data_IF_681800228063
#
_entry.id   IF_681800228063
#
_cell.length_a   1.000
_cell.length_b   1.000
_cell.length_c   1.000
_cell.angle_alpha   90.00
_cell.angle_beta   90.00
_cell.angle_gamma   90.00
#
_symmetry.space_group_name_H-M   'P 1'
#
loop_
_entity.id
_entity.type
_entity.pdbx_description
1 polymer ?
#
# COMPACT_ATOMS: atom_id res chain seq x y z
N UNK A 1 -5.83 24.91 8.40
CA UNK A 1 -4.88 25.33 8.69
C UNK A 1 -3.96 25.31 10.05
N UNK A 2 -5.01 26.03 11.08
CA UNK A 2 -4.28 25.60 12.48
C UNK A 2 -4.28 24.39 13.12
N UNK A 3 -5.08 23.38 12.33
CA UNK A 3 -4.90 21.60 12.72
C UNK A 3 -3.74 21.28 12.27
N UNK A 4 -3.49 21.97 11.17
CA UNK A 4 -1.87 21.04 10.30
C UNK A 4 -0.91 21.81 11.41
N UNK A 5 -1.00 22.97 11.71
CA UNK A 5 0.11 23.35 12.61
C UNK A 5 0.47 22.71 13.65
N UNK A 6 -0.79 22.67 14.26
CA UNK A 6 -0.60 22.10 15.69
C UNK A 6 0.05 20.56 15.48
N UNK A 7 -0.90 19.33 14.31
CA UNK A 7 0.07 18.71 14.21
C UNK A 7 1.59 18.38 14.14
N UNK A 8 2.38 19.66 13.22
CA UNK A 8 3.41 19.50 12.78
C UNK A 8 4.49 19.87 13.74
N UNK A 9 4.22 20.46 15.24
CA UNK A 9 4.51 20.53 16.30
C UNK A 9 5.91 19.29 16.66
N UNK A 10 4.81 18.28 16.24
CA UNK A 10 5.28 16.80 17.44
C UNK A 10 6.76 16.80 16.35
N UNK A 11 6.45 16.28 14.92
CA UNK A 11 7.64 16.33 14.19
C UNK A 11 8.94 17.48 14.60
N UNK A 12 8.71 18.51 14.55
CA UNK A 12 9.35 19.91 14.61
C UNK A 12 10.53 19.86 16.04
N UNK A 13 9.66 19.36 17.26
CA UNK A 13 10.05 19.22 18.30
C UNK A 13 11.03 17.65 18.78
N UNK A 14 10.46 16.72 18.01
CA UNK A 14 11.21 15.65 18.21
C UNK A 14 12.66 15.40 17.03
N UNK A 15 12.41 16.05 16.15
CA UNK A 15 13.92 16.24 15.09
C UNK A 15 14.69 17.13 15.80
N UNK A 16 13.97 18.54 16.52
CA UNK A 16 15.63 19.66 16.97
C UNK A 16 15.68 18.66 18.45
N UNK A 17 14.87 17.95 18.76
CA UNK A 17 15.56 16.83 20.45
C UNK A 17 16.44 16.11 19.82
N UNK A 18 16.23 15.38 18.89
CA UNK A 18 17.68 14.52 18.42
C UNK A 18 18.78 15.43 17.91
N UNK A 19 18.52 16.33 16.76
CA UNK A 19 19.49 17.00 17.00
C UNK A 19 20.37 17.46 17.96
N UNK A 20 19.61 18.19 19.05
CA UNK A 20 20.14 18.88 20.10
C UNK A 20 21.65 17.22 20.74
N UNK A 21 20.29 16.65 20.73
CA UNK A 21 21.30 15.05 21.57
C UNK A 21 22.22 14.91 20.65
N UNK A 22 22.59 14.41 19.33
CA UNK A 22 23.63 14.64 18.73
C UNK A 22 25.03 15.28 18.68
N UNK A 23 24.11 16.60 18.96
CA UNK A 23 25.12 17.62 19.41
C UNK A 23 26.21 17.32 20.61
N UNK A 24 25.06 17.10 21.92
CA UNK A 24 26.10 16.79 22.98
C UNK A 24 26.88 15.59 22.96
N UNK A 25 26.63 14.26 21.83
CA UNK A 25 27.42 13.65 21.89
C UNK A 25 28.43 14.02 21.38
N UNK A 26 28.97 14.69 20.29
CA UNK A 26 29.69 15.88 19.93
C UNK A 26 29.95 14.92 18.09
N UNK A 27 28.48 14.45 17.58
CA UNK A 27 28.31 14.06 16.21
C UNK A 27 28.04 15.16 15.13
N UNK A 28 28.62 15.94 14.53
CA UNK A 28 28.62 16.36 13.64
C UNK A 28 26.88 16.41 12.50
N UNK A 29 26.53 17.25 12.99
CA UNK A 29 25.31 16.60 12.51
C UNK A 29 23.96 18.12 12.01
N UNK A 30 23.74 18.04 10.88
CA UNK A 30 22.58 19.46 10.76
C UNK A 30 21.36 19.47 10.66
N UNK A 31 20.20 20.05 11.23
CA UNK A 31 19.23 20.09 11.14
C UNK A 31 18.47 20.55 9.82
N UNK A 32 17.83 20.08 8.55
CA UNK A 32 16.63 20.82 7.72
C UNK A 32 15.88 20.91 8.18
N UNK A 33 14.98 22.27 8.25
CA UNK A 33 13.37 22.15 8.27
C UNK A 33 13.13 21.28 6.87
N UNK A 34 11.84 20.72 6.67
CA UNK A 34 11.18 19.96 5.93
C UNK A 34 10.17 21.27 5.18
N UNK A 35 9.57 22.35 5.84
CA UNK A 35 9.05 23.10 5.47
C UNK A 35 9.68 24.51 4.07
N UNK A 36 10.76 24.03 4.15
CA UNK A 36 12.16 24.61 3.01
C UNK A 36 11.90 24.25 1.95
N UNK A 37 11.61 23.11 1.80
CA UNK A 37 11.93 21.67 0.32
C UNK A 37 11.14 20.95 -0.07
N UNK A 38 10.43 20.45 1.24
CA UNK A 38 8.96 19.89 1.27
C UNK A 38 8.14 20.52 0.63
N UNK A 39 6.84 20.69 -0.75
CA UNK A 39 5.91 20.98 -1.08
C UNK A 39 5.64 20.18 -1.88
N UNK A 40 3.77 20.03 -1.67
CA UNK A 40 2.91 19.43 -2.85
C UNK A 40 2.35 20.85 -3.60
N UNK A 41 1.82 20.42 -4.90
CA UNK A 41 1.49 20.80 -6.16
C UNK A 41 -0.20 21.50 -5.95
N UNK A 42 -0.68 22.16 -6.94
CA UNK A 42 -2.15 22.25 -6.83
C UNK A 42 -3.12 21.09 -6.51
N UNK A 43 -2.55 19.93 -7.12
CA UNK A 43 -3.20 18.67 -6.99
C UNK A 43 -2.73 18.00 -5.70
N UNK A 44 -2.43 18.47 -5.10
CA UNK A 44 -2.08 17.45 -3.51
C UNK A 44 -1.03 16.84 -3.52
N UNK A 45 -0.37 16.37 -4.57
CA UNK A 45 0.77 15.46 -5.21
C UNK A 45 2.10 16.08 -5.41
N UNK A 46 3.26 15.32 -3.91
CA UNK A 46 4.72 16.17 -4.09
C UNK A 46 5.14 16.73 -5.22
N UNK A 47 5.45 18.09 -5.41
CA UNK A 47 6.36 18.45 -6.05
C UNK A 47 7.82 17.92 -6.13
N UNK A 48 8.39 16.90 -6.91
CA UNK A 48 9.21 16.36 -6.56
C UNK A 48 10.80 17.13 -7.29
N UNK A 49 10.53 18.15 -8.40
CA UNK A 49 11.12 19.44 -9.12
C UNK A 49 11.28 20.25 -8.12
N UNK A 50 10.40 20.39 -7.50
CA UNK A 50 10.41 21.34 -6.27
C UNK A 50 11.62 20.95 -5.23
N UNK A 51 11.28 19.85 -4.96
CA UNK A 51 11.84 19.19 -3.67
C UNK A 51 13.15 19.08 -4.06
N UNK A 52 13.61 18.24 -5.00
CA UNK A 52 15.16 17.95 -5.58
C UNK A 52 15.80 19.23 -5.69
N UNK A 53 15.73 20.15 -6.23
CA UNK A 53 16.37 21.66 -6.34
C UNK A 53 16.41 22.10 -4.50
N UNK A 54 15.32 22.38 -4.15
CA UNK A 54 15.48 22.84 -2.80
C UNK A 54 16.19 22.01 -1.20
N UNK A 55 16.11 20.58 -1.42
CA UNK A 55 16.58 19.88 -0.95
C UNK A 55 18.12 20.11 -1.64
N UNK A 56 18.95 20.18 -2.22
CA UNK A 56 20.14 20.28 -2.55
C UNK A 56 20.71 21.44 -2.47
N UNK A 57 20.11 22.77 -2.63
CA UNK A 57 20.27 23.79 -2.00
C UNK A 57 20.56 23.71 -0.54
N UNK A 58 19.29 23.07 0.41
CA UNK A 58 19.54 23.13 1.58
C UNK A 58 20.94 22.58 2.18
N UNK A 59 21.56 21.37 1.31
CA UNK A 59 22.45 20.45 2.05
C UNK A 59 24.13 21.33 1.28
N UNK A 60 23.77 21.65 0.23
CA UNK A 60 24.88 22.75 -0.02
C UNK A 60 25.38 23.67 0.76
N UNK A 61 24.40 24.35 1.77
CA UNK A 61 24.55 25.11 2.91
C UNK A 61 25.56 24.84 3.87
N UNK A 62 25.65 23.21 4.30
CA UNK A 62 26.06 22.94 5.12
C UNK A 62 27.62 21.94 4.73
N UNK A 63 28.68 22.51 4.33
CA UNK A 63 29.59 21.77 4.04
C UNK A 63 30.47 21.01 4.64
N UNK A 64 30.77 19.73 4.46
CA UNK A 64 31.63 18.61 5.67
C UNK A 64 30.63 18.00 6.31
N UNK A 65 29.14 18.11 6.66
CA UNK A 65 28.12 17.64 6.84
C UNK A 65 27.73 16.39 6.47
N UNK A 66 27.99 15.20 6.68
CA UNK A 66 27.66 14.04 6.63
C UNK A 66 26.26 13.09 7.57
N UNK A 67 25.59 14.11 8.32
CA UNK A 67 24.34 13.56 8.88
C UNK A 67 23.36 14.41 8.91
N UNK A 68 22.73 14.33 8.31
CA UNK A 68 21.20 15.50 8.37
C UNK A 68 19.65 14.53 9.10
N UNK A 69 19.20 15.42 9.70
CA UNK A 69 17.81 15.37 10.37
C UNK A 69 16.89 15.81 9.56
N UNK A 70 15.85 15.71 9.17
CA UNK A 70 14.82 16.47 9.00
C UNK A 70 13.61 16.06 9.21
N UNK A 71 12.07 16.57 9.18
CA UNK A 71 11.52 16.48 9.55
C UNK A 71 10.46 14.96 8.84
N UNK A 72 9.59 14.09 9.25
CA UNK A 72 8.96 13.44 7.99
C UNK A 72 7.00 14.03 8.00
N UNK A 73 6.27 13.21 7.50
CA UNK A 73 4.89 13.98 7.23
C UNK A 73 4.45 15.08 6.92
N UNK A 74 5.61 16.54 7.21
CA UNK A 74 5.13 17.97 7.24
C UNK A 74 5.71 18.45 5.57
N UNK A 75 4.83 19.20 5.31
CA UNK A 75 5.26 20.13 4.08
C UNK A 75 4.67 21.43 3.68
N UNK A 76 4.80 22.04 2.84
CA UNK A 76 3.82 23.18 2.20
C UNK A 76 3.14 22.78 1.39
N UNK A 77 2.12 23.48 0.96
CA UNK A 77 1.07 23.29 0.09
C UNK A 77 1.60 24.24 -1.10
N UNK A 78 0.95 24.29 -2.46
CA UNK A 78 0.91 24.98 -3.93
C UNK A 78 0.85 26.75 -2.97
N UNK A 79 -0.15 27.04 -1.71
CA UNK A 79 0.14 28.42 -1.15
C UNK A 79 0.53 28.80 -0.34
N UNK A 80 1.83 27.76 -0.13
CA UNK A 80 3.24 28.09 1.13
C UNK A 80 2.15 28.08 2.44
N UNK A 81 1.27 27.55 2.42
CA UNK A 81 0.74 27.15 4.00
C UNK A 81 1.07 25.97 4.15
N UNK A 82 1.10 25.51 5.98
CA UNK A 82 1.47 24.22 6.57
C UNK A 82 0.59 23.66 5.93
N UNK A 83 0.85 22.20 5.95
CA UNK A 83 -0.04 20.69 5.10
C UNK A 83 1.05 19.98 5.85
N UNK A 84 0.54 18.52 5.30
CA UNK A 84 1.25 16.97 5.83
C UNK A 84 0.91 16.20 4.16
N UNK A 85 1.73 15.13 4.36
CA UNK A 85 1.51 13.90 2.94
C UNK A 85 0.86 13.24 3.63
N UNK A 86 -0.66 13.00 4.28
CA UNK A 86 -1.65 11.70 4.73
C UNK A 86 -0.82 10.81 5.24
N UNK A 87 -1.13 9.54 4.96
CA UNK A 87 -1.13 8.83 5.63
C UNK A 87 0.06 8.05 5.17
N UNK A 88 1.01 7.31 6.31
CA UNK A 88 2.60 6.75 5.63
C UNK A 88 3.05 8.15 5.55
N UNK A 89 3.17 9.26 5.98
CA UNK A 89 3.61 10.65 5.86
C UNK A 89 5.00 10.39 5.46
N UNK A 90 5.43 10.37 6.94
CA UNK A 90 7.09 9.82 6.97
C UNK A 90 7.68 8.54 6.29
N UNK A 91 7.25 7.85 6.40
CA UNK A 91 7.60 6.73 4.93
C UNK A 91 7.64 7.88 3.60
N UNK A 92 6.47 8.09 3.70
CA UNK A 92 6.98 9.04 2.04
C UNK A 92 7.98 9.97 2.26
N UNK A 93 8.01 10.46 2.77
CA UNK A 93 8.48 12.06 2.96
C UNK A 93 10.05 11.00 2.72
N UNK A 94 10.24 9.48 3.14
CA UNK A 94 12.13 9.15 3.22
C UNK A 94 11.60 9.14 1.90
N UNK A 95 11.04 8.58 1.11
CA UNK A 95 11.22 7.78 -0.35
C UNK A 95 11.42 8.96 -1.16
N UNK A 96 10.72 10.12 -1.31
CA UNK A 96 10.47 11.83 -2.05
C UNK A 96 12.39 11.91 -1.33
N UNK A 97 13.02 12.09 -0.57
CA UNK A 97 13.98 12.36 -0.64
C UNK A 97 15.42 11.71 -0.61
N UNK A 98 15.34 10.34 -0.28
CA UNK A 98 15.40 9.15 -1.21
C UNK A 98 15.81 9.44 -3.01
N UNK A 99 14.73 9.55 -3.34
CA UNK A 99 14.29 9.50 -4.69
C UNK A 99 15.14 11.02 -5.22
N UNK A 100 15.05 12.36 -4.59
CA UNK A 100 15.08 13.63 -5.07
C UNK A 100 17.31 13.43 -5.01
N UNK A 101 17.42 12.42 -4.33
CA UNK A 101 19.26 12.41 -3.88
C UNK A 101 19.63 11.72 -4.66
N UNK A 102 19.03 10.43 -5.42
CA UNK A 102 19.37 9.63 -5.64
C UNK A 102 19.84 8.48 -5.41
N UNK A 103 19.64 8.14 -3.53
CA UNK A 103 19.95 7.87 -2.66
C UNK A 103 20.52 6.02 -3.10
N UNK A 104 21.41 5.50 -2.52
CA UNK A 104 21.73 4.27 -3.13
C UNK A 104 20.79 3.14 -2.57
N UNK A 105 20.37 3.68 -1.07
CA UNK A 105 18.75 2.76 -0.27
C UNK A 105 17.87 3.47 0.24
N UNK A 106 16.98 3.36 0.58
CA UNK A 106 15.82 4.02 0.99
C UNK A 106 15.73 3.07 2.42
N UNK A 107 15.72 3.52 3.56
CA UNK A 107 15.60 2.73 5.04
C UNK A 107 14.56 2.71 5.86
N UNK A 108 13.30 1.79 5.49
CA UNK A 108 12.20 2.56 6.76
C UNK A 108 12.67 1.23 8.28
N UNK A 109 12.89 2.12 9.23
CA UNK A 109 12.88 1.54 10.61
C UNK A 109 11.29 1.48 11.57
N UNK A 110 11.12 0.36 11.43
CA UNK A 110 9.55 0.39 12.40
C UNK A 110 10.01 -0.82 13.38
N UNK A 111 8.94 -1.24 14.01
CA UNK A 111 8.95 -2.39 15.15
C UNK A 111 8.49 -3.91 14.88
N UNK A 112 8.45 -4.33 13.36
CA UNK A 112 8.51 -5.54 12.82
C UNK A 112 9.62 -5.50 12.07
N UNK A 113 10.26 -7.46 12.00
CA UNK A 113 11.20 -7.36 11.55
C UNK A 113 11.40 -7.83 10.13
N UNK A 114 10.14 -6.93 8.99
CA UNK A 114 9.96 -6.87 7.95
C UNK A 114 8.88 -7.04 7.32
N UNK A 115 8.50 -7.76 6.71
CA UNK A 115 6.79 -8.17 5.78
C UNK A 115 7.01 -9.45 5.86
N UNK A 116 6.25 -9.98 6.55
CA UNK A 116 5.82 -11.13 7.05
C UNK A 116 4.97 -12.31 5.22
N UNK A 117 5.09 -13.05 4.98
CA UNK A 117 4.32 -14.23 4.42
C UNK A 117 2.70 -13.92 4.67
N UNK A 118 2.31 -13.69 5.88
CA UNK A 118 1.10 -13.25 6.34
C UNK A 118 1.20 -12.84 7.67
N UNK A 119 -0.31 -11.62 8.29
CA UNK A 119 0.03 -11.25 9.11
C UNK A 119 -0.02 -11.77 10.35
N UNK A 120 1.36 -11.98 11.57
CA UNK A 120 1.61 -12.95 12.34
C UNK A 120 0.72 -12.39 14.03
N UNK A 121 -0.22 -11.56 13.35
CA UNK A 121 -1.17 -11.64 15.13
C UNK A 121 -2.45 -12.25 14.62
N UNK A 122 -2.66 -12.63 13.09
CA UNK A 122 -4.10 -13.10 13.00
C UNK A 122 -3.74 -15.13 12.73
N UNK A 123 -2.52 -15.36 12.26
CA UNK A 123 -2.00 -16.49 11.60
C UNK A 123 -0.74 -17.32 12.62
N UNK A 124 -0.98 -17.85 12.88
CA UNK A 124 0.76 -19.18 13.15
C UNK A 124 1.47 -19.61 12.23
N UNK A 125 2.68 -19.24 12.94
CA UNK A 125 3.85 -19.89 11.50
C UNK A 125 4.15 -19.13 10.60
N UNK A 126 4.18 -17.42 10.72
CA UNK A 126 4.30 -16.85 9.26
C UNK A 126 5.82 -17.02 9.46
N UNK A 127 6.43 -15.76 8.20
CA UNK A 127 7.67 -15.92 8.24
C UNK A 127 7.93 -14.64 7.51
N UNK A 128 9.60 -14.04 7.84
CA UNK A 128 9.78 -13.09 7.18
C UNK A 128 9.98 -13.34 5.54
N UNK A 129 9.42 -12.08 4.80
CA UNK A 129 9.73 -12.22 3.27
C UNK A 129 11.09 -11.28 2.83
N UNK A 130 12.06 -12.02 2.71
CA UNK A 130 13.33 -11.47 2.50
C UNK A 130 13.20 -10.57 1.65
N UNK A 131 12.71 -11.15 0.07
CA UNK A 131 12.47 -10.08 -0.94
C UNK A 131 11.29 -9.97 -1.22
N UNK A 132 11.34 -8.45 -2.37
CA UNK A 132 9.24 -8.32 -2.84
C UNK A 132 10.14 -7.40 -4.30
N UNK A 133 9.18 -7.69 -4.86
CA UNK A 133 9.43 -6.85 -6.23
C UNK A 133 8.72 -5.37 -5.96
N UNK A 134 9.23 -4.05 -6.58
CA UNK A 134 7.67 -3.47 -6.21
C UNK A 134 6.24 -3.78 -6.30
N UNK A 135 6.13 -4.23 -7.34
CA UNK A 135 4.93 -4.56 -7.61
C UNK A 135 3.97 -5.50 -6.80
N UNK A 136 4.87 -6.49 -6.27
CA UNK A 136 4.67 -7.07 -4.90
C UNK A 136 4.48 -6.09 -3.68
N UNK A 137 5.22 -5.03 -3.33
CA UNK A 137 5.21 -4.85 -2.32
C UNK A 137 3.88 -3.76 -2.52
N UNK A 138 3.89 -3.08 -3.56
CA UNK A 138 2.50 -2.41 -3.81
C UNK A 138 0.82 -2.98 -3.96
N UNK A 139 0.93 -4.45 -4.18
CA UNK A 139 0.11 -5.62 -4.16
C UNK A 139 -0.55 -5.56 -2.58
N UNK A 140 0.31 -5.90 -1.87
CA UNK A 140 0.20 -6.50 -0.21
C UNK A 140 0.26 -4.93 0.54
N UNK A 141 0.38 -3.59 -0.50
CA UNK A 141 0.02 -2.97 0.78
C UNK A 141 -1.29 -2.29 0.36
N UNK A 142 -1.55 -2.37 -1.01
CA UNK A 142 -2.96 -2.21 -1.37
C UNK A 142 -4.06 -3.08 -0.76
N UNK A 143 -3.74 -4.29 -0.35
CA UNK A 143 -4.67 -5.33 0.17
C UNK A 143 -4.46 -5.06 1.99
N UNK A 144 -3.68 -4.37 2.30
CA UNK A 144 -3.35 -4.11 3.95
C UNK A 144 -3.05 -4.63 4.33
N UNK A 145 -1.63 -5.19 3.83
CA UNK A 145 -0.13 -5.24 4.50
C UNK A 145 -0.05 -3.95 5.29
N UNK A 146 -0.11 -3.50 6.99
CA UNK A 146 0.10 -2.86 7.66
C UNK A 146 1.67 -1.63 7.62
N UNK A 147 2.80 -2.28 6.78
CA UNK A 147 3.88 -2.25 7.09
C UNK A 147 4.44 -0.94 6.18
N UNK A 148 3.66 -0.58 4.85
CA UNK A 148 3.76 0.05 4.38
C UNK A 148 2.73 0.88 3.64
N UNK A 149 3.11 2.14 3.25
CA UNK A 149 1.78 2.83 2.53
C UNK A 149 1.86 2.91 0.93
N UNK A 150 0.95 2.27 0.06
CA UNK A 150 1.11 1.95 -1.87
C UNK A 150 2.26 3.44 -2.12
N UNK A 151 1.92 4.61 -1.54
CA UNK A 151 2.48 5.69 -1.98
C UNK A 151 3.70 5.52 -1.92
N UNK A 152 4.28 5.52 -0.63
CA UNK A 152 6.04 5.47 0.24
C UNK A 152 6.78 4.66 -1.24
N UNK A 153 6.06 3.54 -1.92
CA UNK A 153 6.91 2.62 -3.05
C UNK A 153 7.20 3.56 -4.02
N UNK A 154 5.82 4.27 -4.82
CA UNK A 154 6.16 4.64 -6.39
C UNK A 154 7.25 5.80 -6.30
N UNK A 155 7.67 6.48 -5.52
CA UNK A 155 8.74 7.56 -5.95
C UNK A 155 9.93 6.70 -6.19
N UNK A 156 10.35 5.43 -5.00
CA UNK A 156 11.55 4.80 -5.29
C UNK A 156 12.06 3.81 -6.22
N UNK A 157 10.10 3.50 -7.02
CA UNK A 157 10.46 2.96 -8.40
C UNK A 157 10.87 3.90 -9.41
N UNK A 158 10.32 4.67 -9.31
CA UNK A 158 10.55 5.66 -10.48
C UNK A 158 12.48 5.79 -10.56
N UNK A 159 12.92 5.65 -9.55
CA UNK A 159 14.13 6.16 -9.71
C UNK A 159 14.87 4.76 -9.58
N UNK A 160 14.29 3.26 -9.44
CA UNK A 160 14.51 2.14 -9.19
C UNK A 160 15.88 2.17 -8.16
N UNK A 161 15.36 3.07 -6.67
CA UNK A 161 16.21 2.83 -5.17
C UNK A 161 15.65 1.67 -4.84
N UNK A 162 16.25 0.90 -4.04
CA UNK A 162 15.86 0.12 -3.08
C UNK A 162 15.15 0.45 -2.19
N UNK A 163 14.14 -0.09 -1.39
CA UNK A 163 13.68 0.18 -0.31
C UNK A 163 13.66 -0.93 1.03
N UNK A 164 14.15 -1.13 1.75
CA UNK A 164 14.60 -1.60 2.82
C UNK A 164 13.94 -1.71 4.27
N UNK A 165 12.75 -2.81 4.46
CA UNK A 165 12.06 -2.63 5.68
C UNK A 165 12.78 -3.05 7.30
N UNK A 166 13.08 -2.44 8.00
CA UNK A 166 14.39 -3.15 9.39
C UNK A 166 13.34 -3.23 10.16
N UNK A 167 13.55 -3.57 11.29
CA UNK A 167 13.16 -3.68 12.40
C UNK A 167 14.54 -2.81 13.62
N UNK A 168 13.73 -1.53 14.46
CA UNK A 168 14.41 -0.44 15.37
C UNK A 168 14.75 -1.47 16.23
N UNK A 169 13.96 -2.27 16.56
CA UNK A 169 14.46 -3.07 18.29
C UNK A 169 15.33 -4.22 18.22
N UNK A 170 15.24 -4.75 16.88
CA UNK A 170 16.38 -5.84 16.50
C UNK A 170 16.86 -5.72 14.96
N UNK A 171 18.57 -4.59 15.25
CA UNK A 171 19.17 -3.95 14.17
C UNK A 171 19.80 -4.60 13.64
N UNK A 172 20.34 -6.04 13.99
CA UNK A 172 20.69 -7.18 13.11
C UNK A 172 19.92 -7.86 12.11
N UNK A 173 18.65 -8.08 12.38
CA UNK A 173 17.88 -8.46 10.91
C UNK A 173 17.40 -8.16 10.23
N UNK A 174 17.93 -9.22 9.05
CA UNK A 174 17.91 -8.78 7.43
C UNK A 174 17.12 -8.06 6.81
N UNK A 175 15.75 -7.85 7.43
CA UNK A 175 14.74 -7.21 6.97
C UNK A 175 13.76 -7.92 5.96
N UNK A 176 13.25 -6.65 5.12
CA UNK A 176 12.76 -7.23 3.64
C UNK A 176 13.47 -6.16 2.62
N UNK A 177 13.67 -6.73 1.70
CA UNK A 177 14.54 -6.18 0.44
C UNK A 177 13.03 -5.63 -0.57
N UNK A 178 13.22 -4.58 -1.11
CA UNK A 178 11.75 -4.29 -1.99
C UNK A 178 12.90 -3.51 -2.99
N UNK A 179 12.63 -4.09 -4.45
CA UNK A 179 13.79 -3.83 -5.76
C UNK A 179 12.93 -4.25 -6.96
N UNK A 180 13.32 -3.74 -8.05
CA UNK A 180 12.78 -4.52 -9.05
C UNK A 180 13.43 -5.96 -9.64
N UNK A 181 14.35 -6.42 -8.51
CA UNK A 181 14.97 -7.35 -8.79
C UNK A 181 13.96 -9.12 -8.44
N UNK A 182 13.09 -9.66 -9.66
CA UNK A 182 12.29 -10.51 -8.91
C UNK A 182 13.24 -11.91 -8.50
N UNK A 183 12.72 -12.68 -7.54
CA UNK A 183 12.90 -14.16 -7.49
C UNK A 183 12.12 -14.90 -7.98
N UNK A 184 12.93 -16.51 -7.61
CA UNK A 184 11.85 -17.62 -8.24
C UNK A 184 10.49 -18.03 -7.46
N UNK A 185 9.91 -16.95 -6.52
CA UNK A 185 9.12 -18.10 -5.76
C UNK A 185 7.94 -17.41 -6.39
N UNK A 186 6.66 -18.28 -6.84
CA UNK A 186 5.27 -17.45 -7.42
C UNK A 186 4.88 -17.22 -6.35
N UNK A 187 4.69 -17.54 -5.06
CA UNK A 187 3.40 -16.80 -4.18
C UNK A 187 4.99 -15.86 -3.01
N UNK A 188 4.78 -15.11 -2.43
CA UNK A 188 5.10 -14.17 -1.57
C UNK A 188 4.69 -14.53 -0.06
N UNK A 189 3.22 -13.86 -0.63
CA UNK A 189 3.03 -13.40 0.55
C UNK A 189 0.84 -12.84 0.59
N UNK A 190 0.33 -13.02 1.89
CA UNK A 190 -0.64 -13.26 1.77
C UNK A 190 -1.22 -12.01 2.71
N UNK A 191 -2.19 -11.29 2.22
CA UNK A 191 -2.38 -9.64 2.54
C UNK A 191 -4.22 -9.82 3.09
N UNK A 192 -5.28 -9.24 3.74
CA UNK A 192 -6.25 -9.21 4.00
C UNK A 192 -6.79 -7.66 4.43
N UNK A 193 -7.72 -6.84 3.76
CA UNK A 193 -8.39 -6.20 3.74
C UNK A 193 -9.43 -6.30 4.32
N UNK A 194 -9.92 -5.95 5.35
CA UNK A 194 -11.22 -5.57 6.28
C UNK A 194 -12.48 -4.37 5.62
N UNK A 195 -13.27 -4.43 6.33
CA UNK A 195 -14.46 -3.54 6.20
C UNK A 195 -14.28 -3.42 4.66
N UNK A 196 -14.71 -4.08 4.11
CA UNK A 196 -15.24 -4.37 2.65
C UNK A 196 -16.52 -4.24 1.87
N UNK A 197 -17.38 -3.67 1.57
CA UNK A 197 -18.65 -3.61 0.84
C UNK A 197 -18.57 -4.14 -0.60
N UNK A 198 -19.44 -5.14 -1.03
CA UNK A 198 -19.87 -5.99 -1.68
C UNK A 198 -21.26 -5.80 -2.37
N UNK A 199 -20.88 -5.20 -3.94
CA UNK A 199 -21.82 -4.66 -4.25
C UNK A 199 -21.92 -4.96 -5.71
N UNK A 200 -23.35 -6.06 -5.88
CA UNK A 200 -23.62 -6.66 -7.37
C UNK A 200 -24.79 -5.84 -8.06
N UNK A 201 -24.54 -5.68 -9.15
CA UNK A 201 -25.46 -4.72 -9.70
C UNK A 201 -26.01 -5.62 -10.82
N UNK A 202 -27.21 -5.92 -11.29
CA UNK A 202 -28.08 -6.75 -12.06
C UNK A 202 -28.59 -5.96 -13.36
N UNK A 203 -28.47 -5.48 -14.33
CA UNK A 203 -28.92 -4.66 -15.45
C UNK A 203 -30.48 -4.94 -15.58
N UNK A 204 -31.30 -4.01 -15.91
CA UNK A 204 -32.95 -4.07 -16.01
C UNK A 204 -32.83 -4.47 -17.11
N UNK A 205 -31.97 -4.35 -18.05
CA UNK A 205 -32.03 -4.90 -19.45
C UNK A 205 -32.05 -3.74 -20.65
N UNK A 206 -32.31 -2.32 -20.01
CA UNK A 206 -32.54 -1.54 -20.28
C UNK A 206 -31.62 -0.39 -21.34
N UNK A 207 -30.30 -1.21 -21.25
CA UNK A 207 -29.03 -0.29 -21.15
C UNK A 207 -28.47 -1.57 -22.09
N UNK A 208 -27.47 -1.84 -23.19
CA UNK A 208 -26.25 -2.11 -23.68
C UNK A 208 -25.34 -2.58 -22.58
N UNK A 209 -24.45 -3.93 -22.99
CA UNK A 209 -23.50 -3.94 -21.72
C UNK A 209 -23.09 -2.84 -21.62
N UNK A 210 -22.14 -2.67 -22.65
CA UNK A 210 -21.17 -1.37 -22.58
C UNK A 210 -21.25 0.07 -21.84
N UNK A 211 -22.68 0.28 -22.20
CA UNK A 211 -23.21 1.53 -21.92
C UNK A 211 -23.92 1.40 -20.36
N UNK A 212 -24.07 0.08 -19.96
CA UNK A 212 -24.45 -0.12 -18.45
C UNK A 212 -23.19 -0.16 -17.39
N UNK A 213 -22.06 -0.54 -18.18
CA UNK A 213 -20.52 -0.40 -17.08
C UNK A 213 -20.36 0.86 -16.98
N UNK A 214 -20.26 1.66 -18.45
CA UNK A 214 -20.11 2.93 -18.80
C UNK A 214 -20.87 3.59 -17.12
N UNK A 215 -22.11 3.56 -16.77
CA UNK A 215 -22.90 4.44 -16.81
C UNK A 215 -22.27 3.94 -15.12
N UNK A 216 -22.08 2.15 -14.77
CA UNK A 216 -21.35 2.36 -13.07
C UNK A 216 -20.57 3.23 -12.94
N UNK A 217 -19.16 3.39 -13.62
CA UNK A 217 -18.00 4.00 -13.64
C UNK A 217 -18.46 5.35 -13.66
N UNK A 218 -18.77 6.10 -13.91
CA UNK A 218 -19.43 7.58 -14.17
C UNK A 218 -20.15 7.88 -13.01
N UNK A 219 -21.06 7.32 -12.28
CA UNK A 219 -21.56 7.40 -10.99
C UNK A 219 -20.67 6.86 -9.78
N UNK A 220 -19.71 6.35 -10.10
CA UNK A 220 -18.47 6.23 -9.05
C UNK A 220 -17.53 7.48 -9.00
N UNK A 221 -17.33 7.17 -10.09
CA UNK A 221 -16.62 8.76 -10.41
C UNK A 221 -16.94 10.44 -9.38
N UNK A 222 -18.27 10.26 -10.55
CA UNK A 222 -19.06 11.57 -9.57
C UNK A 222 -19.01 11.40 -8.32
N UNK A 223 -19.02 10.29 -7.24
CA UNK A 223 -19.10 10.64 -5.85
C UNK A 223 -17.47 9.98 -5.58
N UNK A 224 -16.56 10.08 -6.11
CA UNK A 224 -15.51 9.65 -6.12
C UNK A 224 -15.09 8.78 -5.31
N UNK A 225 -15.25 7.46 -5.27
CA UNK A 225 -15.62 6.79 -4.76
C UNK A 225 -14.52 5.68 -5.46
N UNK A 226 -13.86 5.01 -4.80
CA UNK A 226 -12.68 4.17 -5.34
C UNK A 226 -12.96 2.62 -5.36
N UNK A 227 -12.90 1.73 -6.31
CA UNK A 227 -13.08 0.35 -6.36
C UNK A 227 -12.01 -0.26 -5.77
N UNK A 228 -12.01 -1.20 -5.48
CA UNK A 228 -10.88 -2.17 -4.90
C UNK A 228 -10.53 -3.54 -5.61
N UNK A 229 -12.08 -4.12 -6.23
CA UNK A 229 -12.00 -5.08 -7.00
C UNK A 229 -13.21 -4.58 -8.32
N UNK A 230 -13.00 -5.27 -8.91
CA UNK A 230 -14.47 -5.12 -9.92
C UNK A 230 -14.27 -6.51 -10.87
N UNK A 231 -15.28 -6.86 -10.99
CA UNK A 231 -15.33 -8.43 -12.45
C UNK A 231 -17.06 -7.93 -12.74
N UNK A 232 -17.01 -7.96 -13.95
CA UNK A 232 -17.80 -8.06 -14.75
C UNK A 232 -18.24 -9.36 -15.85
N UNK A 233 -19.58 -9.63 -15.76
CA UNK A 233 -20.16 -10.25 -17.33
C UNK A 233 -20.97 -9.70 -18.12
N UNK A 234 -21.64 -10.14 -19.20
CA UNK A 234 -21.93 -9.75 -19.95
C UNK A 234 -23.82 -8.56 -19.27
N UNK A 235 -24.06 -9.07 -18.30
CA UNK A 235 -25.29 -8.56 -17.81
C UNK A 235 -25.31 -7.91 -15.94
N UNK A 236 -23.96 -8.50 -15.61
CA UNK A 236 -24.09 -8.00 -14.17
C UNK A 236 -22.62 -7.45 -13.76
N UNK A 237 -22.44 -6.42 -12.77
CA UNK A 237 -20.86 -6.20 -12.69
C UNK A 237 -21.04 -6.26 -10.84
N UNK A 238 -19.81 -6.53 -10.70
CA UNK A 238 -19.61 -6.68 -8.91
C UNK A 238 -18.43 -5.84 -8.37
N UNK A 239 -18.89 -5.22 -7.30
CA UNK A 239 -17.50 -4.40 -7.16
C UNK A 239 -17.12 -4.54 -5.60
N UNK A 240 -16.34 -4.63 -5.22
CA UNK A 240 -15.88 -4.34 -3.69
C UNK A 240 -15.44 -2.88 -3.36
N UNK A 241 -15.70 -2.48 -2.48
CA UNK A 241 -14.88 -1.18 -1.91
C UNK A 241 -14.71 -0.65 -0.23
N UNK A 242 -14.16 0.03 -0.19
CA UNK A 242 -13.35 0.37 1.21
C UNK A 242 -14.34 1.49 1.65
N UNK A 243 -14.56 2.42 0.90
CA UNK A 243 -14.89 3.48 1.54
C UNK A 243 -16.57 3.97 1.21
N UNK A 244 -17.56 3.70 2.31
CA UNK A 244 -18.99 3.85 2.35
C UNK A 244 -19.66 5.20 2.22
N UNK A 245 -18.93 6.08 2.55
CA UNK A 245 -18.78 7.61 2.60
C UNK A 245 -20.23 7.82 2.02
N UNK A 246 -20.31 7.60 0.33
CA UNK A 246 -21.12 8.15 -0.34
C UNK A 246 -21.86 6.72 -1.02
N UNK A 247 -22.14 6.27 -0.24
CA UNK A 247 -23.01 4.37 -0.91
C UNK A 247 -24.26 4.87 -1.10
N UNK A 248 -24.66 5.55 -0.27
CA UNK A 248 -26.47 5.57 -0.25
C UNK A 248 -26.72 6.54 -1.55
N UNK A 249 -25.82 7.17 -1.72
CA UNK A 249 -26.20 8.53 -2.97
C UNK A 249 -26.04 7.43 -4.12
N UNK A 250 -24.50 6.34 -4.04
CA UNK A 250 -24.22 5.95 -5.18
C UNK A 250 -25.56 4.51 -5.79
N UNK A 251 -26.03 3.57 -4.44
CA UNK A 251 -26.91 2.91 -4.77
C UNK A 251 -28.80 3.74 -5.22
N UNK A 252 -28.69 4.44 -4.19
CA UNK A 252 -29.76 5.42 -5.29
C UNK A 252 -29.90 5.96 -6.67
N UNK A 253 -28.62 6.39 -7.10
CA UNK A 253 -28.72 6.70 -8.29
C UNK A 253 -28.67 5.25 -9.33
N UNK A 254 -28.09 4.42 -9.10
CA UNK A 254 -27.80 2.74 -9.74
C UNK A 254 -28.75 2.27 -9.53
N UNK A 255 -29.81 2.06 -8.61
CA UNK A 255 -31.12 1.52 -8.60
C UNK A 255 -32.46 2.04 -10.15
N UNK A 256 -32.07 3.45 -10.57
CA UNK A 256 -32.66 3.47 -12.06
C UNK A 256 -32.05 2.56 -13.26
N UNK A 257 -30.92 1.51 -12.79
CA UNK A 257 -30.50 1.05 -14.59
C UNK A 257 -30.30 0.29 -13.58
N UNK A 258 -30.35 -0.85 -12.62
CA UNK A 258 -29.91 -1.97 -12.11
C UNK A 258 -30.80 -2.76 -10.79
N UNK A 259 -31.17 -3.87 -10.54
CA UNK A 259 -31.42 -4.42 -9.25
C UNK A 259 -29.88 -4.29 -8.45
N UNK A 260 -30.18 -3.87 -7.76
CA UNK A 260 -28.85 -3.42 -6.74
C UNK A 260 -28.69 -4.35 -5.39
N UNK A 261 -27.69 -5.37 -5.54
CA UNK A 261 -27.52 -6.21 -4.10
C UNK A 261 -26.28 -5.62 -3.13
N UNK A 262 -26.19 -5.28 -1.90
CA UNK A 262 -25.35 -4.96 -1.20
C UNK A 262 -25.41 -6.23 -0.15
N UNK A 263 -23.78 -6.48 0.51
CA UNK A 263 -23.25 -7.16 1.32
C UNK A 263 -22.86 -6.31 2.09
N UNK A 264 -22.30 -6.18 3.34
CA UNK A 264 -21.50 -5.75 4.26
C UNK A 264 -20.44 -6.73 5.05
N UNK A 265 -19.89 -6.34 5.60
CA UNK A 265 -18.93 -7.15 6.63
C UNK A 265 -18.10 -8.24 5.86
N UNK A 266 -17.45 -7.72 4.95
CA UNK A 266 -16.57 -8.40 3.56
C UNK A 266 -15.00 -8.10 4.20
N UNK A 267 -14.18 -9.26 3.46
CA UNK A 267 -13.50 -9.43 3.70
C UNK A 267 -12.42 -9.50 2.05
N UNK A 268 -10.86 -8.71 1.43
CA UNK A 268 -10.89 -9.09 0.73
C UNK A 268 -9.58 -9.47 1.21
N UNK A 269 -9.29 -11.32 0.45
CA UNK A 269 -8.01 -11.68 0.65
C UNK A 269 -7.17 -11.71 -0.34
N UNK A 270 -6.14 -11.46 -0.56
CA UNK A 270 -4.79 -11.39 -1.42
C UNK A 270 -4.13 -12.67 -1.26
N UNK A 271 -3.75 -13.78 -2.31
CA UNK A 271 -2.58 -13.87 -2.48
C UNK A 271 -1.34 -13.18 -3.63
N UNK A 272 -0.47 -13.22 -2.97
CA UNK A 272 0.35 -12.03 -4.04
C UNK A 272 1.88 -12.69 -4.39
N UNK A 273 2.36 -12.23 -5.41
CA UNK A 273 3.64 -12.79 -5.79
C UNK A 273 3.71 -12.86 -7.38
N UNK A 274 4.87 -13.31 -8.07
CA UNK A 274 5.07 -13.34 -9.22
C UNK A 274 4.20 -14.49 -9.89
N UNK A 275 2.81 -13.99 -10.58
CA UNK A 275 2.20 -15.33 -10.81
C UNK A 275 1.74 -14.63 -12.38
N UNK A 276 2.62 -15.10 -13.17
CA UNK A 276 2.66 -15.13 -14.45
C UNK A 276 2.20 -16.30 -15.22
N UNK A 277 0.94 -15.54 -15.95
CA UNK A 277 0.03 -16.95 -16.38
C UNK A 277 0.83 -18.06 -16.96
N UNK A 278 1.97 -17.84 -17.25
CA UNK A 278 2.64 -18.94 -17.90
C UNK A 278 2.89 -20.29 -16.84
N UNK A 279 2.50 -19.85 -15.71
CA UNK A 279 3.57 -20.30 -14.12
C UNK A 279 1.61 -21.29 -14.06
N UNK A 280 2.21 -22.58 -14.55
CA UNK A 280 0.87 -23.54 -14.09
C UNK A 280 1.02 -23.96 -12.32
N UNK A 281 -0.27 -23.91 -12.26
CA UNK A 281 -0.76 -25.05 -10.77
C UNK A 281 -0.72 -24.32 -10.11
N UNK A 282 -0.03 -23.04 -9.47
CA UNK A 282 -0.11 -22.07 -8.42
C UNK A 282 -1.73 -21.58 -7.85
N UNK A 283 -2.92 -21.48 -8.75
CA UNK A 283 -4.39 -21.56 -8.86
C UNK A 283 -4.69 -22.81 -8.30
N UNK A 284 -4.18 -23.97 -8.81
CA UNK A 284 -5.28 -24.85 -8.12
C UNK A 284 -4.66 -25.38 -6.53
N UNK A 285 -3.38 -25.21 -5.95
CA UNK A 285 -3.06 -24.73 -4.94
C UNK A 285 -3.77 -23.98 -3.88
N UNK A 286 -4.34 -22.65 -4.03
CA UNK A 286 -4.57 -21.24 -3.71
C UNK A 286 -6.04 -21.84 -3.60
N UNK A 287 -7.15 -22.22 -4.86
CA UNK A 287 -8.02 -23.17 -4.63
C UNK A 287 -8.42 -24.36 -3.85
N UNK A 288 -7.32 -25.18 -3.79
CA UNK A 288 -7.57 -26.22 -3.20
C UNK A 288 -7.32 -25.73 -1.29
N UNK A 289 -6.64 -24.99 -1.10
CA UNK A 289 -6.34 -24.65 0.30
C UNK A 289 -7.68 -23.78 0.81
N UNK A 290 -8.53 -22.92 -0.22
CA UNK A 290 -9.88 -22.35 0.08
C UNK A 290 -11.12 -23.23 -0.04
N UNK A 291 -10.83 -24.66 -0.40
CA UNK A 291 -11.85 -25.40 -1.08
C UNK A 291 -13.48 -25.84 -0.18
N UNK A 292 -13.07 -25.34 1.36
CA UNK A 292 -14.18 -25.13 2.68
C UNK A 292 -14.54 -23.85 2.65
N UNK A 293 -14.03 -22.81 2.03
CA UNK A 293 -14.85 -21.68 2.23
C UNK A 293 -15.23 -20.53 1.32
N UNK A 294 -16.86 -20.11 1.45
CA UNK A 294 -17.64 -19.93 0.54
C UNK A 294 -16.80 -18.39 0.14
N UNK A 295 -16.47 -18.72 -1.63
CA UNK A 295 -15.58 -16.95 -2.18
C UNK A 295 -17.09 -16.72 -2.97
N UNK A 296 -17.11 -15.27 -2.54
CA UNK A 296 -18.27 -14.41 -2.85
C UNK A 296 -17.85 -13.81 -4.59
N UNK A 297 -16.22 -13.18 -4.77
CA UNK A 297 -16.05 -12.43 -6.09
C UNK A 297 -14.24 -13.44 -5.89
N UNK A 298 -13.92 -13.48 -7.47
CA UNK A 298 -13.01 -13.95 -7.59
C UNK A 298 -12.07 -13.07 -8.18
N UNK A 299 -11.29 -12.38 -8.11
CA UNK A 299 -10.60 -11.34 -9.27
C UNK A 299 -8.84 -12.34 -9.44
N UNK A 300 -8.88 -12.35 -10.53
CA UNK A 300 -6.91 -13.04 -11.51
C UNK A 300 -7.34 -12.32 -12.74
N UNK A 301 -5.93 -11.98 -13.41
CA UNK A 301 -5.73 -12.13 -14.27
C UNK A 301 -6.19 -10.48 -14.62
N UNK A 302 -5.96 -9.40 -14.00
CA UNK A 302 -5.96 -8.28 -14.45
C UNK A 302 -4.67 -7.73 -13.76
N UNK A 303 -3.54 -8.54 -13.35
CA UNK A 303 -2.44 -8.20 -12.53
C UNK A 303 -1.80 -9.57 -12.53
N UNK A 304 -0.29 -9.47 -13.27
CA UNK A 304 0.52 -10.48 -12.67
C UNK A 304 0.85 -10.98 -11.36
N UNK A 305 0.29 -10.22 -10.43
CA UNK A 305 0.79 -10.01 -8.99
C UNK A 305 0.42 -10.64 -7.76
N UNK A 306 -1.21 -10.80 -8.07
CA UNK A 306 -2.40 -11.35 -7.29
C UNK A 306 -3.16 -12.33 -7.89
N UNK A 307 -3.69 -12.71 -7.03
CA UNK A 307 -4.90 -12.78 -7.21
C UNK A 307 -6.00 -12.99 -5.70
N UNK A 308 -6.90 -12.17 -6.02
CA UNK A 308 -8.09 -11.82 -4.78
C UNK A 308 -9.20 -12.26 -4.70
N UNK A 309 -9.55 -12.59 -3.63
CA UNK A 309 -11.30 -12.75 -3.41
C UNK A 309 -11.77 -12.43 -1.92
N UNK A 310 -12.75 -12.30 -2.60
CA UNK A 310 -14.07 -11.47 -1.57
C UNK A 310 -14.58 -12.29 -0.48
N UNK A 311 -14.40 -12.50 0.67
CA UNK A 311 -14.84 -13.86 1.30
C UNK A 311 -15.64 -12.77 2.60
N UNK A 312 -16.63 -14.09 3.41
CA UNK A 312 -17.35 -12.90 5.05
C UNK A 312 -16.31 -13.04 5.82
N UNK A 313 -16.27 -11.94 6.68
CA UNK A 313 -15.12 -11.61 7.77
C UNK A 313 -15.34 -12.33 8.78
N UNK A 314 -15.88 -13.16 8.94
CA UNK A 314 -16.07 -14.57 9.75
C UNK A 314 -15.33 -15.48 9.04
N UNK A 315 -15.03 -15.58 8.43
CA UNK A 315 -14.29 -17.16 7.67
C UNK A 315 -12.67 -16.14 7.52
N UNK A 316 -12.73 -14.96 7.54
CA UNK A 316 -11.12 -14.45 7.32
C UNK A 316 -10.08 -15.63 8.14
N UNK A 317 -10.14 -15.64 9.05
CA UNK A 317 -8.85 -16.33 9.94
C UNK A 317 -8.93 -17.60 9.40
N UNK A 318 -10.01 -18.09 9.09
CA UNK A 318 -9.92 -19.73 8.45
C UNK A 318 -8.86 -19.61 7.15
N UNK A 319 -9.71 -18.80 6.38
CA UNK A 319 -9.22 -18.65 5.07
C UNK A 319 -7.41 -18.12 5.36
N UNK A 320 -6.69 -17.34 6.18
CA UNK A 320 -5.67 -17.07 6.29
C UNK A 320 -5.16 -18.02 6.53
N UNK A 321 -5.15 -18.87 7.63
CA UNK A 321 -4.60 -20.01 8.02
C UNK A 321 -4.45 -21.29 6.95
N UNK A 322 -5.45 -21.40 6.82
CA UNK A 322 -5.23 -22.19 4.97
C UNK A 322 -4.51 -21.87 4.14
N UNK A 323 -4.61 -21.24 3.72
CA UNK A 323 -3.32 -20.27 3.40
C UNK A 323 -2.38 -21.01 3.64
N UNK A 324 -2.00 -20.02 4.57
CA UNK A 324 -0.71 -20.13 4.76
C UNK A 324 -0.05 -21.76 5.09
N UNK A 325 -0.70 -23.00 5.65
CA UNK A 325 -0.64 -24.16 6.11
C UNK A 325 -0.72 -24.67 4.15
N UNK A 326 -1.26 -24.60 3.53
CA UNK A 326 -1.12 -24.81 2.26
C UNK A 326 -0.01 -24.43 1.16
N UNK A 327 0.32 -22.98 1.19
CA UNK A 327 1.44 -22.09 0.28
C UNK A 327 2.99 -22.24 1.43
N UNK A 328 2.80 -21.81 2.17
CA UNK A 328 4.29 -21.79 3.45
C UNK A 328 4.63 -23.23 3.93
N UNK A 329 3.90 -24.16 4.26
CA UNK A 329 4.85 -25.55 4.80
C UNK A 329 5.84 -25.94 3.73
N UNK A 330 6.73 -26.45 4.99
CA UNK A 330 8.27 -27.21 4.27
C UNK A 330 7.79 -28.60 3.19
N UNK A 331 6.76 -29.19 3.61
CA UNK A 331 6.32 -30.66 3.02
C UNK A 331 6.36 -30.29 1.08
N UNK A 332 5.61 -28.90 0.51
CA UNK A 332 5.89 -28.23 -0.76
C UNK A 332 7.00 -27.72 -1.52
N UNK A 333 7.57 -27.72 -0.46
CA UNK A 333 8.95 -26.85 -1.32
C UNK A 333 10.21 -27.59 -1.85
N UNK A 334 9.88 -29.19 -1.61
CA UNK A 334 11.32 -30.00 -1.50
C UNK A 334 11.13 -30.74 -3.40
N UNK A 335 9.42 -30.52 -3.94
CA UNK A 335 9.11 -31.11 -4.95
C UNK A 335 9.24 -30.05 -6.34
N UNK A 336 9.45 -28.94 -6.39
CA UNK A 336 10.27 -28.82 -8.10
C UNK A 336 10.86 -28.22 -8.34
#
# INVERSE_FOLDING_TARGET
VEEKEVLAQGELISTALMHFYLRELKIPNALLCAFDFMRTGPDNEPDLEYIEQKLREQLACHPGINLFITQGFICKNAYNETDNLKRGGSDYTASLIGTALQADEIQIWTDIDGMHNNDPREVSGTRPVKRLSFNEAEQLAFYGAKILHPFCIAPARLRNIPVRLLNSMEPSAEGTLISNLQDDNIIKAIAAKDHIIYIKFESNHNLCPYLFISKIFDIFAKYRTPLCLLVSSNLDVSVAIDDCTRLSNIISELRQYAHVLVEDRMTIVSVVGNMQWEYAGFEAKIMEALKDIPLRMISYGSSNNDVAFVIKNTDKKRALQALNDKLFQPEYAERN
#
